data_IF_768621150615
#
_entry.id   IF_768621150615
#
_cell.length_a   1.000
_cell.length_b   1.000
_cell.length_c   1.000
_cell.angle_alpha   90.00
_cell.angle_beta   90.00
_cell.angle_gamma   90.00
#
_symmetry.space_group_name_H-M   'P 1'
#
loop_
_entity.id
_entity.type
_entity.pdbx_description
1 polymer ?
#
# COMPACT_ATOMS: atom_id res chain seq x y z
N UNK A 1 -1.99 -5.01 -6.05
CA UNK A 1 -1.29 -3.89 -5.29
C UNK A 1 -0.10 -4.20 -5.76
N UNK A 2 0.09 -2.84 -6.24
CA UNK A 2 1.46 -1.93 -6.87
C UNK A 2 2.60 -1.25 -6.06
N UNK A 3 3.29 -0.87 -6.50
CA UNK A 3 4.53 -0.37 -5.64
C UNK A 3 5.07 0.92 -6.67
N UNK A 4 4.64 2.18 -6.12
CA UNK A 4 5.56 3.31 -6.86
C UNK A 4 6.94 3.50 -5.81
N UNK A 5 7.98 3.38 -7.14
CA UNK A 5 9.18 4.19 -6.18
C UNK A 5 8.99 5.47 -6.74
N UNK A 6 9.43 6.69 -5.56
CA UNK A 6 9.90 7.58 -5.59
C UNK A 6 11.26 7.70 -5.29
N UNK A 7 11.98 8.30 -6.32
CA UNK A 7 13.33 8.10 -5.96
C UNK A 7 14.03 9.60 -5.64
N UNK A 8 13.69 10.01 -4.68
CA UNK A 8 14.46 11.22 -3.71
C UNK A 8 15.23 11.09 -2.70
N UNK A 9 16.23 11.85 -2.05
CA UNK A 9 16.94 11.11 -1.39
C UNK A 9 16.78 10.28 -0.71
N UNK A 10 15.05 10.53 -0.04
CA UNK A 10 14.82 9.66 1.19
C UNK A 10 13.99 8.38 0.85
N UNK A 11 13.97 8.42 -0.73
CA UNK A 11 13.78 7.11 -1.46
C UNK A 11 12.32 6.90 -0.70
N UNK A 12 11.37 6.92 -0.91
CA UNK A 12 9.56 6.79 -0.66
C UNK A 12 9.16 5.53 -1.56
N UNK A 13 8.65 4.65 -0.47
CA UNK A 13 8.13 3.52 -1.69
C UNK A 13 6.25 4.05 -0.92
N UNK A 14 5.60 4.70 -2.34
CA UNK A 14 4.03 4.13 -2.12
C UNK A 14 3.60 2.98 -2.99
N UNK A 15 2.64 2.58 -1.84
CA UNK A 15 2.08 0.97 -2.15
C UNK A 15 0.39 1.61 -2.28
N UNK A 16 0.01 1.15 -3.34
CA UNK A 16 -1.61 1.45 -3.76
C UNK A 16 -2.34 0.28 -4.45
N UNK A 17 -3.49 0.42 -4.69
CA UNK A 17 -4.35 -0.06 -5.67
C UNK A 17 -5.31 0.31 -6.62
N UNK A 18 -6.13 0.06 -7.44
CA UNK A 18 -6.98 0.61 -7.85
C UNK A 18 -8.03 0.02 -7.73
N UNK A 19 -9.15 -0.24 -7.43
CA UNK A 19 -10.60 -0.48 -7.26
C UNK A 19 -11.77 0.60 -8.15
N UNK A 20 -12.11 0.04 -8.80
CA UNK A 20 -13.31 0.91 -10.01
C UNK A 20 -12.62 2.33 -10.32
N UNK A 21 -13.35 2.91 -10.10
CA UNK A 21 -12.53 4.87 -10.06
C UNK A 21 -11.97 5.32 -8.90
N UNK A 22 -11.16 4.54 -7.83
CA UNK A 22 -10.59 4.82 -6.90
C UNK A 22 -9.38 4.65 -6.75
N UNK A 23 -8.51 5.66 -6.21
CA UNK A 23 -7.00 4.92 -6.09
C UNK A 23 -7.06 4.63 -4.84
N UNK A 24 -6.45 3.94 -4.14
CA UNK A 24 -6.34 3.44 -2.67
C UNK A 24 -5.03 3.30 -2.11
N UNK A 25 -3.99 4.37 -1.61
CA UNK A 25 -3.00 4.66 -1.21
C UNK A 25 -3.52 3.92 0.16
N UNK A 26 -1.82 2.81 0.56
CA UNK A 26 -1.56 2.83 1.38
C UNK A 26 -0.68 3.12 2.40
N UNK A 27 -1.03 4.33 3.30
CA UNK A 27 0.10 5.30 3.96
C UNK A 27 0.87 4.29 4.88
N UNK A 28 1.94 3.80 4.45
CA UNK A 28 2.74 3.11 4.91
C UNK A 28 3.88 3.95 6.06
N UNK A 29 3.58 4.60 6.76
CA UNK A 29 4.49 5.46 7.67
C UNK A 29 5.19 4.66 8.63
N UNK A 30 5.93 4.23 8.66
CA UNK A 30 6.56 2.89 9.48
C UNK A 30 8.06 2.65 9.29
N UNK A 31 8.74 2.30 10.35
CA UNK A 31 10.14 1.42 9.95
C UNK A 31 9.98 0.27 8.85
N UNK A 32 11.47 0.49 8.12
CA UNK A 32 11.42 -0.61 7.52
C UNK A 32 11.17 -2.36 8.10
N UNK A 33 11.62 -2.24 9.03
CA UNK A 33 11.10 -3.44 9.98
C UNK A 33 9.55 -3.80 9.58
N UNK A 34 8.88 -3.31 9.72
CA UNK A 34 7.15 -3.02 9.94
C UNK A 34 6.70 -3.56 8.33
N UNK A 35 7.17 -3.33 7.19
CA UNK A 35 6.80 -2.89 6.18
C UNK A 35 6.17 -4.21 5.21
N UNK A 36 6.31 -5.68 6.08
CA UNK A 36 5.92 -7.17 5.38
C UNK A 36 4.27 -7.23 6.28
N UNK A 37 4.46 -6.67 7.54
CA UNK A 37 2.90 -6.24 7.98
C UNK A 37 1.82 -5.71 7.56
N UNK A 38 2.84 -4.29 7.31
CA UNK A 38 2.11 -3.41 6.87
C UNK A 38 1.39 -4.24 5.43
N UNK A 39 2.15 -4.65 4.61
CA UNK A 39 1.31 -5.18 3.41
C UNK A 39 0.70 -6.39 4.01
N UNK A 40 0.75 -7.17 4.81
CA UNK A 40 -0.46 -7.99 4.66
C UNK A 40 -1.70 -7.41 5.04
N UNK A 41 -1.58 -6.58 5.79
CA UNK A 41 -3.28 -5.87 6.83
C UNK A 41 -3.15 -4.76 5.40
N UNK A 42 -2.90 -4.66 4.28
CA UNK A 42 -2.90 -3.86 2.97
C UNK A 42 -3.87 -5.23 2.41
N UNK A 43 -3.41 -6.28 1.84
CA UNK A 43 -3.87 -7.24 1.26
C UNK A 43 -5.13 -7.62 2.18
N UNK A 44 -5.78 -7.91 3.50
CA UNK A 44 -7.02 -8.14 4.12
C UNK A 44 -7.86 -7.29 4.07
N UNK A 45 -7.11 -5.73 4.13
CA UNK A 45 -8.40 -4.77 4.13
C UNK A 45 -9.09 -4.73 2.20
N UNK A 46 -7.73 -5.19 1.51
CA UNK A 46 -8.31 -5.41 -0.31
C UNK A 46 -9.74 -6.04 -0.38
N UNK A 47 -9.08 -7.61 0.47
CA UNK A 47 -10.08 -8.56 0.44
C UNK A 47 -11.87 -8.10 1.13
N UNK A 48 -11.71 -7.49 1.99
CA UNK A 48 -12.70 -6.98 2.54
C UNK A 48 -13.59 -6.49 1.68
N UNK A 49 -13.00 -4.98 0.88
CA UNK A 49 -13.46 -4.65 0.10
C UNK A 49 -14.02 -4.84 -1.24
N UNK A 50 -13.43 -6.02 -1.21
CA UNK A 50 -14.16 -6.98 -2.78
C UNK A 50 -15.37 -7.44 -2.32
N UNK A 51 -15.67 -8.10 -1.17
CA UNK A 51 -16.41 -8.93 -0.68
C UNK A 51 -17.47 -7.92 -0.55
N UNK A 52 -18.01 -6.44 -1.02
CA UNK A 52 -19.13 -5.52 -0.39
C UNK A 52 -20.10 -5.89 -2.12
#
# INVERSE_FOLDING_TARGET
MSELRITTSTAYRVYYTKKDEEIIVLLIGGDKSTQSDDIKKANEILKELDNE
#
